data_IF_318165341490
#
_entry.id   IF_318165341490
#
_cell.length_a   1.000
_cell.length_b   1.000
_cell.length_c   1.000
_cell.angle_alpha   90.00
_cell.angle_beta   90.00
_cell.angle_gamma   90.00
#
_symmetry.space_group_name_H-M   'P 1'
#
loop_
_entity.id
_entity.type
_entity.pdbx_description
1 polymer ?
#
# COMPACT_ATOMS: atom_id res chain seq x y z
N UNK A 1 5.28 -14.49 -9.34
CA UNK A 1 5.03 -16.06 -9.87
C UNK A 1 5.36 -16.25 -11.26
N UNK A 2 6.79 -16.78 -11.07
CA UNK A 2 7.23 -17.58 -12.57
C UNK A 2 6.48 -18.42 -13.26
N UNK A 3 6.11 -18.67 -14.47
CA UNK A 3 5.83 -19.48 -15.26
C UNK A 3 6.97 -20.48 -15.91
N UNK A 4 7.65 -21.35 -15.40
CA UNK A 4 8.60 -22.25 -15.87
C UNK A 4 8.22 -23.56 -15.07
N UNK A 5 8.72 -24.43 -16.01
CA UNK A 5 8.89 -25.66 -15.58
C UNK A 5 9.00 -26.28 -14.19
N UNK A 6 8.53 -27.35 -13.90
CA UNK A 6 8.19 -27.22 -12.06
C UNK A 6 7.90 -26.30 -11.02
N UNK A 7 7.40 -25.35 -11.99
CA UNK A 7 6.05 -24.41 -11.42
C UNK A 7 5.44 -24.67 -9.93
N UNK A 8 4.74 -25.86 -9.62
CA UNK A 8 4.09 -26.85 -8.77
C UNK A 8 4.77 -27.34 -7.94
N UNK A 9 6.10 -27.30 -8.08
CA UNK A 9 7.25 -27.17 -6.66
C UNK A 9 7.69 -27.30 -6.67
N UNK A 10 7.91 -27.23 -4.82
CA UNK A 10 8.96 -26.31 -4.68
C UNK A 10 10.80 -26.65 -4.43
N UNK A 11 11.73 -26.03 -5.58
CA UNK A 11 12.87 -25.98 -5.47
C UNK A 11 13.57 -24.92 -6.12
N UNK A 12 14.68 -24.79 -6.47
CA UNK A 12 15.40 -23.97 -6.49
C UNK A 12 16.51 -25.09 -7.47
N UNK A 13 16.79 -24.50 -8.84
CA UNK A 13 17.99 -24.94 -9.73
C UNK A 13 19.30 -23.94 -9.66
N UNK A 14 19.93 -24.27 -10.50
CA UNK A 14 21.55 -24.00 -10.74
C UNK A 14 20.83 -22.68 -12.30
N UNK A 15 20.06 -21.75 -12.20
CA UNK A 15 19.84 -21.34 -13.47
C UNK A 15 19.35 -19.33 -12.99
N UNK A 16 20.21 -18.49 -13.32
CA UNK A 16 20.28 -17.43 -13.39
C UNK A 16 19.71 -16.52 -14.20
N UNK A 17 18.67 -15.97 -13.83
CA UNK A 17 18.01 -14.87 -14.93
C UNK A 17 18.68 -13.99 -15.38
N UNK A 18 18.14 -13.93 -17.16
CA UNK A 18 18.41 -13.38 -17.59
C UNK A 18 17.81 -12.19 -18.08
N UNK A 19 17.68 -10.88 -18.78
CA UNK A 19 16.97 -10.32 -19.47
C UNK A 19 16.17 -11.14 -21.04
N UNK A 20 16.68 -11.55 -21.68
CA UNK A 20 16.17 -12.84 -22.48
C UNK A 20 15.63 -13.81 -21.90
N UNK A 21 16.09 -14.65 -20.83
CA UNK A 21 15.42 -16.01 -20.38
C UNK A 21 14.79 -15.59 -18.62
N UNK A 22 13.50 -15.34 -18.54
CA UNK A 22 13.01 -14.96 -17.17
C UNK A 22 12.88 -16.43 -16.59
N UNK A 23 12.65 -17.33 -17.13
CA UNK A 23 12.91 -18.78 -16.25
C UNK A 23 14.42 -19.37 -15.90
N UNK A 24 15.38 -18.57 -16.36
CA UNK A 24 17.03 -18.39 -15.76
C UNK A 24 17.53 -19.37 -16.69
N UNK A 25 18.99 -18.86 -17.04
CA UNK A 25 19.62 -19.93 -17.90
C UNK A 25 20.48 -20.50 -17.50
N UNK A 26 20.45 -22.13 -17.48
CA UNK A 26 21.39 -23.08 -16.61
C UNK A 26 22.84 -23.18 -16.56
N UNK A 27 23.04 -23.38 -15.50
CA UNK A 27 24.55 -23.57 -15.06
C UNK A 27 25.35 -22.60 -14.41
N UNK A 28 24.75 -20.80 -14.54
CA UNK A 28 25.45 -19.94 -14.19
C UNK A 28 25.28 -19.49 -12.83
N UNK A 29 24.68 -20.20 -11.74
CA UNK A 29 24.84 -20.37 -10.10
C UNK A 29 25.80 -21.31 -9.73
N UNK A 30 26.77 -20.54 -9.56
CA UNK A 30 28.10 -21.20 -9.04
C UNK A 30 28.46 -20.45 -7.96
N UNK A 31 29.23 -21.22 -6.81
CA UNK A 31 30.21 -21.28 -6.04
C UNK A 31 32.07 -21.20 -6.29
N UNK A 32 32.79 -20.09 -6.90
CA UNK A 32 34.33 -20.18 -7.19
C UNK A 32 34.72 -20.43 -5.47
N UNK A 33 35.61 -21.77 -5.41
CA UNK A 33 36.19 -21.50 -4.09
C UNK A 33 37.65 -21.90 -4.70
N UNK A 34 38.61 -20.97 -4.07
CA UNK A 34 39.61 -20.75 -4.97
C UNK A 34 40.67 -21.66 -4.06
N UNK A 35 40.39 -21.96 -2.76
CA UNK A 35 41.19 -23.07 -1.58
C UNK A 35 40.49 -23.82 -1.21
N UNK A 36 41.29 -24.83 -1.01
CA UNK A 36 40.56 -26.17 0.51
C UNK A 36 40.52 -25.18 2.18
N UNK A 37 39.59 -24.99 2.64
CA UNK A 37 39.71 -24.34 4.13
C UNK A 37 38.06 -24.42 4.24
N UNK A 38 38.02 -23.77 5.34
CA UNK A 38 36.15 -23.37 5.77
C UNK A 38 35.91 -22.35 4.89
N UNK A 39 34.50 -22.83 4.58
CA UNK A 39 33.76 -21.66 3.97
C UNK A 39 32.75 -21.29 4.80
N UNK A 40 32.38 -20.24 4.80
CA UNK A 40 31.25 -19.89 5.77
C UNK A 40 29.83 -19.62 4.63
N UNK A 41 28.65 -20.35 4.33
CA UNK A 41 27.86 -19.68 3.16
C UNK A 41 26.49 -19.27 3.60
N UNK A 42 26.12 -17.91 3.69
CA UNK A 42 24.72 -17.34 4.20
C UNK A 42 23.89 -16.92 2.94
N UNK A 43 23.04 -17.71 3.27
CA UNK A 43 21.29 -17.67 2.61
C UNK A 43 20.58 -16.39 2.81
N UNK A 44 20.38 -15.65 2.29
CA UNK A 44 19.55 -14.80 2.10
C UNK A 44 18.37 -14.21 1.33
N UNK A 45 17.09 -13.89 1.56
CA UNK A 45 16.16 -13.73 0.82
C UNK A 45 15.80 -12.43 0.18
N UNK A 46 15.20 -12.29 -0.61
CA UNK A 46 14.68 -11.02 -1.37
C UNK A 46 13.16 -10.78 -1.07
N UNK A 47 12.63 -11.45 -0.89
CA UNK A 47 11.05 -11.44 -0.63
C UNK A 47 10.40 -12.32 0.42
N UNK A 48 9.96 -13.13 -0.23
CA UNK A 48 8.89 -13.93 1.12
C UNK A 48 9.90 -15.09 1.79
N UNK A 49 9.99 -15.80 2.77
CA UNK A 49 10.52 -16.33 4.32
C UNK A 49 10.82 -17.76 3.10
N UNK A 50 12.25 -18.44 3.52
CA UNK A 50 12.60 -19.58 3.08
C UNK A 50 12.54 -20.98 4.03
N UNK A 51 12.17 -22.00 3.98
CA UNK A 51 12.64 -23.50 4.43
C UNK A 51 13.10 -23.71 3.37
N UNK A 52 14.40 -24.40 3.30
CA UNK A 52 14.78 -25.53 2.96
C UNK A 52 15.16 -27.24 3.72
N UNK A 53 14.55 -27.86 3.14
CA UNK A 53 14.92 -29.28 3.70
C UNK A 53 16.32 -29.80 3.31
N UNK A 54 17.13 -29.45 2.09
CA UNK A 54 18.14 -29.95 1.87
C UNK A 54 18.60 -28.81 0.71
N UNK A 55 20.30 -28.71 0.53
CA UNK A 55 21.19 -28.09 -0.11
C UNK A 55 22.18 -29.03 -0.45
N UNK A 56 22.28 -29.30 -1.53
CA UNK A 56 23.35 -29.95 -2.55
C UNK A 56 24.49 -28.91 -3.70
N UNK A 57 25.57 -29.42 -2.85
CA UNK A 57 26.64 -29.23 -4.05
C UNK A 57 27.08 -30.12 -4.71
N UNK A 58 28.14 -29.63 -6.29
CA UNK A 58 28.08 -30.88 -7.07
C UNK A 58 29.21 -30.49 -7.85
N UNK A 59 30.62 -30.69 -8.15
CA UNK A 59 31.42 -30.27 -9.12
C UNK A 59 31.18 -31.19 -10.58
N UNK A 60 30.52 -32.10 -10.40
CA UNK A 60 29.54 -32.53 -11.87
C UNK A 60 28.88 -31.35 -12.16
N UNK A 61 28.81 -30.90 -13.39
CA UNK A 61 27.65 -29.83 -13.99
C UNK A 61 26.43 -30.80 -14.40
N UNK A 62 26.69 -31.76 -14.62
CA UNK A 62 25.09 -32.56 -15.23
C UNK A 62 25.06 -33.32 -14.33
N UNK A 63 25.48 -33.20 -12.95
CA UNK A 63 24.44 -33.98 -12.00
C UNK A 63 22.74 -34.07 -11.73
N UNK A 64 22.87 -35.07 -12.37
CA UNK A 64 20.51 -35.41 -12.17
C UNK A 64 20.44 -35.25 -10.86
N UNK A 65 19.61 -34.11 -10.57
CA UNK A 65 18.75 -34.73 -9.44
C UNK A 65 17.93 -35.62 -9.01
N UNK A 66 18.54 -36.04 -7.40
CA UNK A 66 18.19 -37.35 -7.20
C UNK A 66 16.00 -37.24 -7.34
N UNK A 67 16.15 -38.48 -7.33
CA UNK A 67 14.13 -38.36 -6.96
C UNK A 67 13.74 -38.24 -5.63
N UNK A 68 14.77 -38.86 -4.76
CA UNK A 68 14.83 -38.72 -3.30
C UNK A 68 14.94 -37.85 -2.88
N UNK A 69 15.33 -37.94 -1.02
CA UNK A 69 16.24 -37.00 -0.08
C UNK A 69 17.39 -36.83 -0.72
N UNK A 70 17.83 -37.63 -2.32
CA UNK A 70 19.76 -37.00 -2.12
C UNK A 70 20.62 -37.83 -1.52
N UNK A 71 21.65 -37.32 -1.38
CA UNK A 71 22.88 -38.23 -1.18
C UNK A 71 22.79 -37.95 0.65
N UNK A 72 23.17 -38.98 1.27
CA UNK A 72 23.59 -38.38 3.23
C UNK A 72 24.65 -37.81 3.45
N UNK A 73 23.99 -36.95 4.27
CA UNK A 73 24.88 -35.65 4.23
C UNK A 73 26.28 -36.13 4.93
N UNK A 74 26.91 -35.18 4.60
CA UNK A 74 28.40 -35.38 5.44
C UNK A 74 28.69 -34.23 6.15
N UNK A 75 29.20 -34.55 7.53
CA UNK A 75 29.68 -33.46 8.70
C UNK A 75 30.92 -33.91 8.61
N UNK A 76 31.40 -32.55 8.51
CA UNK A 76 33.50 -32.29 8.33
C UNK A 76 33.82 -32.70 10.08
N UNK A 77 32.80 -31.98 11.11
CA UNK A 77 32.85 -31.80 12.16
C UNK A 77 31.09 -31.75 13.58
N UNK A 78 31.22 -31.98 14.41
CA UNK A 78 29.99 -31.64 15.72
C UNK A 78 28.62 -32.95 15.19
N UNK A 79 27.68 -32.66 15.89
CA UNK A 79 26.78 -33.15 15.45
C UNK A 79 25.34 -32.31 14.70
N UNK A 80 24.91 -32.91 13.60
CA UNK A 80 23.35 -32.31 13.13
C UNK A 80 22.58 -31.92 13.78
N UNK A 81 22.12 -30.64 13.89
CA UNK A 81 20.25 -30.71 14.62
C UNK A 81 20.04 -31.84 14.14
N UNK A 82 19.06 -32.13 14.83
CA UNK A 82 17.61 -33.49 14.23
C UNK A 82 17.01 -32.55 13.66
N UNK A 83 16.61 -33.15 12.58
CA UNK A 83 15.78 -32.71 11.16
C UNK A 83 14.29 -32.57 11.72
N UNK A 84 13.68 -31.75 10.95
CA UNK A 84 12.24 -30.99 11.01
C UNK A 84 11.58 -32.52 10.36
N UNK A 85 10.24 -32.93 11.25
CA UNK A 85 9.17 -33.95 9.98
C UNK A 85 9.60 -33.82 9.44
N UNK A 86 9.75 -34.88 8.10
CA UNK A 86 9.68 -34.48 6.59
C UNK A 86 8.13 -34.09 6.12
N UNK A 87 8.09 -32.92 5.69
CA UNK A 87 6.59 -32.78 4.78
C UNK A 87 5.73 -33.80 3.67
N UNK A 88 4.63 -34.45 3.90
CA UNK A 88 4.64 -35.52 3.05
C UNK A 88 4.70 -34.26 1.24
N UNK A 89 5.67 -35.24 0.60
CA UNK A 89 5.63 -34.49 -0.92
C UNK A 89 4.26 -34.30 -1.48
N UNK A 90 3.19 -33.29 -1.61
CA UNK A 90 2.38 -33.74 -2.42
C UNK A 90 2.42 -33.99 -3.80
N UNK A 91 2.07 -35.26 -4.20
CA UNK A 91 2.54 -35.47 -5.78
C UNK A 91 1.34 -34.44 -6.39
N UNK A 92 1.67 -33.97 -7.47
CA UNK A 92 0.83 -32.83 -8.13
C UNK A 92 0.29 -33.86 -9.28
N UNK A 93 -1.01 -34.33 -9.27
CA UNK A 93 -1.62 -34.90 -10.43
C UNK A 93 -1.84 -34.12 -11.06
N UNK A 94 -1.63 -34.13 -12.38
CA UNK A 94 -1.51 -33.88 -13.82
C UNK A 94 -3.38 -33.45 -14.10
N UNK A 95 -3.68 -32.85 -14.34
CA UNK A 95 -4.93 -32.45 -14.61
C UNK A 95 -4.77 -31.99 -15.77
N UNK A 96 -4.37 -32.65 -16.60
CA UNK A 96 -4.56 -32.56 -18.24
C UNK A 96 -6.18 -32.25 -18.55
N UNK A 97 -6.10 -31.30 -19.04
CA UNK A 97 -7.57 -30.54 -19.53
C UNK A 97 -7.32 -28.96 -20.49
N UNK A 98 -6.31 -29.32 -21.34
CA UNK A 98 -6.20 -27.93 -22.18
C UNK A 98 -7.53 -28.03 -23.45
N UNK A 99 -8.24 -26.87 -22.75
CA UNK A 99 -9.45 -26.42 -23.78
C UNK A 99 -9.47 -25.26 -24.53
N UNK A 100 -8.83 -25.76 -25.55
CA UNK A 100 -8.82 -24.04 -26.26
C UNK A 100 -9.84 -23.73 -26.98
N UNK A 101 -10.33 -22.54 -26.70
CA UNK A 101 -11.08 -21.18 -27.27
C UNK A 101 -10.80 -21.33 -28.96
N UNK A 102 -11.49 -21.66 -30.03
CA UNK A 102 -11.06 -21.27 -31.23
C UNK A 102 -10.97 -19.53 -31.86
N UNK A 103 -9.96 -19.40 -32.49
CA UNK A 103 -10.17 -17.92 -32.84
C UNK A 103 -10.89 -17.32 -33.62
N UNK A 104 -11.68 -16.09 -32.88
CA UNK A 104 -12.37 -15.51 -33.86
C UNK A 104 -11.55 -14.54 -34.60
N UNK A 105 -11.18 -14.82 -35.71
CA UNK A 105 -10.55 -13.53 -36.79
C UNK A 105 -11.53 -12.29 -36.54
N UNK A 106 -11.16 -11.08 -36.30
CA UNK A 106 -11.80 -10.32 -36.91
C UNK A 106 -10.08 -9.67 -37.22
N UNK A 107 -10.42 -8.82 -38.30
CA UNK A 107 -9.61 -7.67 -39.55
C UNK A 107 -9.46 -6.55 -38.72
N UNK A 108 -7.91 -5.96 -38.44
CA UNK A 108 -7.53 -4.91 -38.27
C UNK A 108 -8.34 -3.81 -39.08
N UNK A 109 -8.93 -2.44 -38.96
CA UNK A 109 -8.81 -1.55 -39.93
C UNK A 109 -8.26 -0.43 -38.88
N UNK A 110 -6.90 -0.60 -38.71
CA UNK A 110 -6.52 0.86 -38.35
C UNK A 110 -7.09 2.04 -38.91
N UNK A 111 -7.82 2.98 -38.46
CA UNK A 111 -8.08 4.05 -38.47
C UNK A 111 -7.33 5.19 -37.58
N UNK A 112 -6.36 5.94 -37.62
CA UNK A 112 -5.77 6.89 -36.90
C UNK A 112 -6.44 8.12 -36.78
N UNK A 113 -7.24 7.97 -35.47
CA UNK A 113 -7.91 9.03 -35.06
C UNK A 113 -6.82 10.09 -34.64
N UNK A 114 -7.03 11.31 -35.53
CA UNK A 114 -6.40 12.69 -35.24
C UNK A 114 -6.30 12.65 -33.71
N UNK A 115 -5.48 12.93 -32.97
CA UNK A 115 -4.91 13.70 -31.77
C UNK A 115 -5.48 15.14 -31.80
N UNK A 116 -7.21 14.77 -30.70
CA UNK A 116 -7.56 15.87 -30.40
C UNK A 116 -6.60 16.78 -30.22
N UNK A 117 -6.85 18.70 -30.49
CA UNK A 117 -6.51 19.35 -30.13
C UNK A 117 -6.24 19.29 -28.37
N UNK A 118 -5.00 19.38 -27.89
CA UNK A 118 -4.82 19.85 -26.27
C UNK A 118 -6.33 20.92 -25.44
N UNK A 119 -7.06 20.14 -25.46
CA UNK A 119 -8.52 21.29 -25.04
C UNK A 119 -7.33 22.34 -23.85
N UNK A 120 -7.41 23.15 -24.00
CA UNK A 120 -7.53 24.54 -23.16
C UNK A 120 -8.15 24.34 -21.55
N UNK A 121 -7.60 23.02 -20.79
CA UNK A 121 -7.92 22.99 -19.51
C UNK A 121 -8.47 24.54 -18.99
N UNK A 122 -9.49 24.39 -18.58
CA UNK A 122 -10.35 25.80 -17.69
C UNK A 122 -9.73 25.76 -16.55
N UNK A 123 -9.21 27.31 -16.10
CA UNK A 123 -8.66 27.71 -15.03
C UNK A 123 -9.22 27.25 -13.60
N UNK A 124 -11.02 26.95 -13.69
CA UNK A 124 -11.62 26.49 -12.80
C UNK A 124 -13.05 25.57 -13.15
N UNK A 125 -13.36 25.17 -12.38
CA UNK A 125 -14.12 23.96 -12.79
C UNK A 125 -15.95 24.81 -12.42
N UNK A 126 -16.69 24.49 -13.18
CA UNK A 126 -17.73 25.35 -12.80
C UNK A 126 -18.86 24.00 -12.88
N UNK A 127 -20.53 24.04 -11.84
CA UNK A 127 -20.73 25.28 -11.01
C UNK A 127 -19.94 25.43 -10.14
N UNK A 128 -19.50 26.44 -9.63
CA UNK A 128 -19.09 26.65 -8.48
C UNK A 128 -20.23 26.74 -6.75
N UNK A 129 -19.48 26.27 -5.62
CA UNK A 129 -20.45 26.64 -4.57
C UNK A 129 -19.91 27.71 -3.92
N UNK A 130 -20.61 28.24 -2.88
CA UNK A 130 -19.28 29.35 -1.80
C UNK A 130 -18.64 28.69 -1.20
N UNK A 131 -17.64 29.42 -0.76
CA UNK A 131 -16.40 29.37 0.43
C UNK A 131 -17.52 28.84 1.89
N UNK A 132 -16.98 27.40 2.62
CA UNK A 132 -17.19 27.05 3.77
C UNK A 132 -17.42 28.03 4.84
N UNK A 133 -18.14 28.39 6.00
CA UNK A 133 -17.45 29.39 7.08
C UNK A 133 -16.34 29.21 7.73
N UNK A 134 -15.44 28.61 7.50
CA UNK A 134 -14.44 28.23 9.08
C UNK A 134 -14.69 27.35 9.71
N UNK A 135 -15.97 26.91 9.64
CA UNK A 135 -16.08 25.92 10.87
C UNK A 135 -15.01 24.31 11.14
N UNK A 136 -14.65 24.26 12.35
CA UNK A 136 -13.95 23.12 12.67
C UNK A 136 -15.24 22.00 13.19
N UNK A 137 -14.70 21.13 12.57
CA UNK A 137 -15.19 19.32 13.30
C UNK A 137 -14.42 18.72 13.85
N UNK A 138 -14.45 17.82 14.88
CA UNK A 138 -13.36 16.88 15.11
C UNK A 138 -14.67 15.76 15.05
N UNK A 139 -13.72 14.65 14.64
CA UNK A 139 -14.45 13.30 14.58
C UNK A 139 -12.91 11.95 14.38
N UNK A 140 -13.83 10.92 14.61
CA UNK A 140 -12.88 9.30 15.04
C UNK A 140 -13.33 9.24 16.25
N UNK A 141 -12.23 8.46 16.35
CA UNK A 141 -12.34 7.41 17.83
C UNK A 141 -11.08 8.76 18.57
N UNK A 142 -11.67 8.87 19.63
CA UNK A 142 -10.98 9.78 20.60
C UNK A 142 -10.26 9.23 21.27
N UNK A 143 -9.15 8.55 21.06
CA UNK A 143 -8.38 7.68 21.59
C UNK A 143 -6.81 7.33 21.43
N UNK A 144 -5.78 7.68 22.20
CA UNK A 144 -3.96 7.56 22.26
C UNK A 144 -4.39 6.55 20.48
N UNK A 145 -3.44 6.38 19.98
CA UNK A 145 -3.01 5.79 18.96
C UNK A 145 -4.63 5.38 18.11
N UNK A 146 -5.83 6.49 17.91
CA UNK A 146 -6.21 6.28 16.67
C UNK A 146 -6.25 7.25 15.77
N UNK A 147 -6.80 7.22 14.96
CA UNK A 147 -7.24 8.67 13.81
C UNK A 147 -7.92 9.25 14.44
N UNK A 148 -7.48 11.06 14.64
CA UNK A 148 -8.79 11.89 15.08
C UNK A 148 -8.55 12.74 13.62
N UNK A 149 -9.69 13.41 13.06
CA UNK A 149 -9.73 13.36 11.77
C UNK A 149 -10.28 15.00 12.12
N UNK A 150 -9.58 16.04 12.00
CA UNK A 150 -10.06 17.35 12.11
C UNK A 150 -10.63 18.04 10.63
N UNK A 151 -11.73 18.46 10.56
CA UNK A 151 -12.58 18.51 9.28
C UNK A 151 -12.58 20.26 9.41
N UNK A 152 -12.04 20.95 8.29
CA UNK A 152 -12.61 22.36 8.53
C UNK A 152 -13.21 22.11 7.01
N UNK A 153 -14.52 23.28 7.42
CA UNK A 153 -15.36 23.72 5.98
C UNK A 153 -14.56 25.16 5.55
N UNK A 154 -13.73 25.16 4.59
CA UNK A 154 -12.78 26.32 4.00
C UNK A 154 -13.10 26.78 2.54
N UNK A 155 -12.38 27.06 1.64
CA UNK A 155 -12.32 27.63 0.51
C UNK A 155 -13.12 26.09 -0.70
N UNK A 156 -14.33 26.48 -1.34
CA UNK A 156 -14.73 25.82 -2.33
C UNK A 156 -13.88 25.39 -3.21
N UNK A 157 -13.48 24.07 -3.66
CA UNK A 157 -12.49 23.78 -4.19
C UNK A 157 -12.69 22.42 -5.24
N UNK A 158 -12.60 22.35 -6.37
CA UNK A 158 -12.34 20.52 -7.25
C UNK A 158 -11.26 20.50 -7.22
N UNK A 159 -10.94 19.27 -7.33
CA UNK A 159 -9.51 18.22 -8.02
C UNK A 159 -8.90 18.76 -8.96
N UNK A 160 -10.24 19.70 -9.87
CA UNK A 160 -9.51 19.48 -11.17
C UNK A 160 -9.16 21.45 -11.42
N UNK A 161 -9.16 22.11 -10.58
CA UNK A 161 -9.40 23.15 -11.00
C UNK A 161 -7.67 23.48 -10.59
N UNK A 162 -7.07 24.78 -11.66
CA UNK A 162 -5.75 25.04 -11.80
C UNK A 162 -5.45 26.35 -11.35
N UNK A 163 -6.59 27.14 -10.91
CA UNK A 163 -6.01 28.53 -10.71
C UNK A 163 -7.55 28.97 -9.17
N UNK A 164 -7.41 28.92 -8.57
CA UNK A 164 -5.98 27.61 -7.49
C UNK A 164 -6.50 26.97 -7.40
N UNK A 165 -5.05 25.79 -8.08
CA UNK A 165 -5.20 24.74 -8.02
C UNK A 165 -5.35 23.84 -6.21
N UNK A 166 -6.07 23.27 -5.76
CA UNK A 166 -6.42 22.93 -4.20
C UNK A 166 -5.11 22.19 -3.34
N UNK A 167 -4.35 21.27 -3.99
CA UNK A 167 -3.09 20.33 -3.81
C UNK A 167 -1.83 21.38 -4.02
N UNK A 168 -1.57 22.61 -4.41
CA UNK A 168 -0.72 23.44 -4.59
C UNK A 168 -0.47 24.79 -4.21
N UNK A 169 -1.89 24.91 -4.49
CA UNK A 169 -1.84 26.53 -4.10
C UNK A 169 -2.52 27.17 -2.89
N UNK A 170 -3.56 26.29 -2.03
CA UNK A 170 -3.41 26.07 -0.83
C UNK A 170 -2.81 24.72 0.59
N UNK A 171 -2.62 26.20 1.38
CA UNK A 171 -1.30 24.85 2.72
C UNK A 171 -3.07 25.11 3.66
N UNK A 172 -3.09 23.92 4.24
CA UNK A 172 -3.71 23.55 5.73
C UNK A 172 -2.50 22.90 6.37
N UNK A 173 -2.48 23.28 7.72
CA UNK A 173 -1.63 23.28 8.84
C UNK A 173 -2.34 23.56 9.83
N UNK A 174 -2.35 22.40 10.68
CA UNK A 174 -3.25 22.34 11.95
C UNK A 174 -1.59 22.17 12.98
N UNK A 175 -1.46 23.02 14.14
CA UNK A 175 -0.40 22.09 15.08
C UNK A 175 -1.51 22.22 16.17
N UNK A 176 -1.11 20.91 16.59
CA UNK A 176 -1.85 19.97 17.92
C UNK A 176 -1.22 20.23 18.87
N UNK A 177 -1.78 20.37 19.97
CA UNK A 177 -0.40 20.69 21.28
C UNK A 177 -1.36 20.12 22.58
N UNK A 178 -0.28 19.11 23.17
CA UNK A 178 -1.25 18.43 24.61
C UNK A 178 -1.45 19.52 25.37
N UNK A 179 -1.73 19.48 26.60
CA UNK A 179 -2.22 20.24 27.31
C UNK A 179 -0.70 20.15 28.27
N UNK A 180 -0.26 19.00 28.97
CA UNK A 180 1.30 19.34 29.36
C UNK A 180 2.27 20.21 28.54
N UNK A 181 1.73 20.65 27.39
CA UNK A 181 3.35 21.74 26.45
C UNK A 181 3.69 20.84 25.43
N UNK A 182 3.84 19.53 26.06
CA UNK A 182 4.45 18.07 24.98
C UNK A 182 3.63 17.20 24.85
N UNK A 183 3.69 16.11 24.04
CA UNK A 183 3.96 16.63 22.70
C UNK A 183 3.20 17.94 21.72
N UNK A 184 3.85 18.27 20.85
CA UNK A 184 3.54 19.11 20.02
C UNK A 184 3.30 18.56 18.32
N UNK A 185 3.08 18.88 17.54
CA UNK A 185 3.05 18.35 16.35
C UNK A 185 1.97 19.42 15.48
N UNK A 186 2.62 19.97 14.47
CA UNK A 186 2.18 20.61 13.18
C UNK A 186 2.14 19.29 12.06
N UNK A 187 1.02 19.10 11.64
CA UNK A 187 0.30 18.31 11.04
C UNK A 187 -0.65 18.75 9.34
N UNK A 188 0.26 18.73 8.79
CA UNK A 188 -0.32 18.85 7.32
C UNK A 188 -1.54 18.45 6.77
N UNK A 189 -3.03 19.10 6.13
CA UNK A 189 -4.09 18.85 5.40
C UNK A 189 -3.90 18.64 4.43
N UNK A 190 -5.21 18.17 3.86
CA UNK A 190 -5.50 18.31 2.53
C UNK A 190 -6.97 18.32 2.21
N UNK A 191 -7.24 18.92 0.56
CA UNK A 191 -8.78 19.41 -0.06
C UNK A 191 -9.06 17.68 -0.04
N UNK A 192 -10.65 17.61 0.57
CA UNK A 192 -11.40 16.30 1.03
C UNK A 192 -12.54 16.18 0.25
N UNK A 193 -12.94 17.24 -0.96
CA UNK A 193 -13.77 17.08 -1.37
C UNK A 193 -15.42 17.60 -0.56
N UNK A 194 -16.45 16.83 -0.55
CA UNK A 194 -17.33 17.08 0.46
C UNK A 194 -17.42 15.99 1.51
N UNK A 195 -16.29 15.77 1.80
CA UNK A 195 -15.83 14.80 2.95
C UNK A 195 -16.60 13.51 3.32
N UNK A 196 -17.09 12.92 2.23
CA UNK A 196 -17.78 11.68 2.17
C UNK A 196 -17.54 11.37 0.17
N UNK A 197 -15.94 11.75 0.47
CA UNK A 197 -16.17 11.10 -1.26
C UNK A 197 -15.50 9.72 -1.48
N UNK A 198 -15.38 8.86 -0.56
CA UNK A 198 -15.04 7.64 -0.89
C UNK A 198 -16.86 6.94 -0.95
N UNK A 199 -17.51 7.67 -0.85
CA UNK A 199 -19.09 6.76 -0.92
C UNK A 199 -19.83 7.70 -2.13
N UNK A 200 -19.69 8.87 -1.97
CA UNK A 200 -20.08 10.07 -3.24
C UNK A 200 -19.56 10.33 -4.21
N UNK A 201 -18.17 10.01 -4.49
CA UNK A 201 -16.99 9.91 -5.46
C UNK A 201 -17.40 11.23 -5.75
N UNK A 202 -17.43 12.53 -5.15
CA UNK A 202 -17.93 14.26 -4.64
C UNK A 202 -16.04 14.18 -5.42
N UNK A 203 -15.85 15.18 -6.57
CA UNK A 203 -14.65 15.85 -6.58
C UNK A 203 -14.60 17.34 -6.63
N UNK A 204 -15.53 17.74 -5.79
CA UNK A 204 -15.67 19.19 -5.62
C UNK A 204 -16.63 19.31 -4.07
N UNK A 205 -16.24 20.38 -3.03
CA UNK A 205 -16.61 20.50 -1.82
C UNK A 205 -15.71 21.66 -1.08
N UNK A 206 -16.04 21.75 0.16
CA UNK A 206 -15.56 22.72 0.92
C UNK A 206 -14.96 21.71 1.88
N UNK A 207 -14.50 20.51 2.35
CA UNK A 207 -13.90 20.21 3.44
C UNK A 207 -12.22 19.86 3.03
N UNK A 208 -12.26 20.16 4.22
CA UNK A 208 -10.22 20.24 4.59
C UNK A 208 -9.93 19.29 5.71
N UNK A 209 -9.28 18.60 5.16
CA UNK A 209 -9.05 17.54 6.80
C UNK A 209 -7.38 17.13 7.08
N UNK A 210 -7.32 17.18 8.47
CA UNK A 210 -5.94 16.84 8.67
C UNK A 210 -6.26 15.98 9.89
N UNK A 211 -5.15 14.54 10.00
CA UNK A 211 -5.29 13.87 10.92
C UNK A 211 -4.49 13.79 11.73
N UNK A 212 -4.28 13.50 13.60
CA UNK A 212 -4.15 13.52 14.43
C UNK A 212 -3.83 11.99 14.66
N UNK A 213 -2.75 10.91 15.04
CA UNK A 213 -2.70 9.68 15.88
C UNK A 213 -2.39 10.60 17.26
N UNK A 214 -3.17 10.56 18.12
CA UNK A 214 -2.59 11.19 19.57
C UNK A 214 -1.62 10.65 20.22
N UNK A 215 -0.69 10.47 20.50
CA UNK A 215 0.10 9.68 21.21
C UNK A 215 0.09 9.70 22.51
N UNK A 216 -0.70 10.44 23.37
CA UNK A 216 -0.93 11.00 24.86
C UNK A 216 -2.20 11.07 25.19
N UNK A 217 -2.78 10.52 26.17
CA UNK A 217 -4.28 10.96 26.19
C UNK A 217 -4.34 12.25 27.55
N UNK A 218 -5.40 12.61 27.39
CA UNK A 218 -5.23 14.29 28.23
C UNK A 218 -6.45 15.20 26.98
N UNK A 219 -6.31 16.20 27.12
CA UNK A 219 -6.90 17.48 26.14
C UNK A 219 -5.84 18.14 25.35
N UNK A 220 -5.86 17.74 24.37
CA UNK A 220 -5.25 18.47 23.02
C UNK A 220 -5.92 19.76 22.76
N UNK A 221 -5.02 20.83 22.38
CA UNK A 221 -5.62 21.74 21.67
C UNK A 221 -5.25 22.18 20.31
N UNK A 222 -5.50 22.56 19.49
CA UNK A 222 -5.20 22.84 17.93
C UNK A 222 -5.52 24.32 17.90
N UNK A 223 -4.50 24.36 16.95
CA UNK A 223 -4.80 26.22 15.74
C UNK A 223 -4.64 25.65 14.46
N UNK A 224 -5.57 26.31 13.97
CA UNK A 224 -5.55 26.02 11.84
C UNK A 224 -4.65 27.01 11.57
N UNK A 225 -4.01 26.62 10.38
CA UNK A 225 -3.27 27.66 9.50
C UNK A 225 -4.07 27.12 8.02
N UNK A 226 -4.57 28.19 7.65
CA UNK A 226 -5.27 27.70 6.16
C UNK A 226 -4.87 29.23 5.42
N UNK A 227 -4.16 28.94 4.60
CA UNK A 227 -3.34 29.74 3.90
C UNK A 227 -3.19 29.39 1.84
N UNK A 228 -3.62 30.65 1.27
CA UNK A 228 -3.80 30.42 -0.55
C UNK A 228 -2.55 31.32 -1.09
N UNK A 229 -1.68 30.79 -1.60
CA UNK A 229 -0.29 31.16 -2.34
C UNK A 229 -0.07 30.26 -3.58
N UNK A 230 0.99 30.88 -4.38
CA UNK A 230 1.53 30.26 -5.70
C UNK A 230 2.18 28.88 -5.33
N UNK A 231 2.15 27.75 -5.36
CA UNK A 231 2.84 26.81 -4.88
C UNK A 231 3.41 26.80 -3.56
N UNK A 232 2.62 27.18 -2.58
CA UNK A 232 2.50 27.47 -1.10
C UNK A 232 2.87 26.03 -0.54
N UNK A 233 2.32 25.35 -1.00
CA UNK A 233 2.65 23.59 -0.57
C UNK A 233 3.94 23.33 -0.96
N UNK A 234 5.47 23.91 -1.32
CA UNK A 234 6.34 23.54 -1.81
C UNK A 234 7.35 24.59 -0.79
N UNK A 235 6.79 25.36 0.28
CA UNK A 235 7.92 26.32 0.62
C UNK A 235 7.11 26.55 2.21
N UNK A 236 8.66 27.19 2.80
CA UNK A 236 8.51 27.32 4.58
C UNK A 236 8.29 29.18 4.46
N UNK A 237 7.75 29.75 3.49
CA UNK A 237 7.96 30.95 3.59
C UNK A 237 6.78 31.74 2.79
N UNK A 238 6.19 30.75 2.29
CA UNK A 238 5.15 31.64 1.31
C UNK A 238 4.64 33.13 1.17
N UNK A 239 4.52 33.90 0.24
CA UNK A 239 3.60 35.07 0.03
C UNK A 239 2.67 34.19 -0.46
N UNK A 240 1.43 34.45 1.10
CA UNK A 240 0.59 33.76 0.91
C UNK A 240 -0.54 35.12 1.93
N UNK A 241 -1.87 34.94 1.28
CA UNK A 241 -3.16 35.57 2.23
C UNK A 241 -4.23 34.82 2.97
N UNK A 242 -4.68 34.85 4.10
CA UNK A 242 -5.86 34.07 4.90
C UNK A 242 -6.77 33.84 4.12
N UNK A 243 -7.48 32.42 4.47
CA UNK A 243 -8.36 32.43 3.85
C UNK A 243 -9.63 32.20 4.98
N UNK A 244 -10.93 31.80 4.30
CA UNK A 244 -11.99 31.08 5.69
C UNK A 244 -11.03 30.06 6.44
N UNK A 245 -11.39 30.35 7.65
CA UNK A 245 -10.59 29.35 8.55
C UNK A 245 -9.53 29.41 9.51
N UNK A 246 -8.21 30.61 8.73
CA UNK A 246 -7.47 30.73 9.28
C UNK A 246 -7.00 30.87 10.40
N UNK A 247 -6.59 30.50 11.08
CA UNK A 247 -6.38 31.46 13.03
C UNK A 247 -7.60 30.15 13.86
N UNK A 248 -8.24 29.56 13.57
CA UNK A 248 -9.25 28.99 14.09
C UNK A 248 -8.59 28.44 15.55
N UNK A 249 -8.94 28.17 16.64
CA UNK A 249 -8.52 27.58 17.78
C UNK A 249 -9.32 26.75 18.26
N UNK A 250 -9.30 25.49 18.79
CA UNK A 250 -10.07 24.67 19.70
C UNK A 250 -9.48 23.70 20.39
N UNK A 251 -10.49 22.73 21.12
CA UNK A 251 -10.16 21.51 21.63
C UNK A 251 -11.03 20.28 21.69
N UNK A 252 -9.92 19.01 22.03
CA UNK A 252 -10.68 18.08 22.32
C UNK A 252 -10.06 16.98 23.26
N UNK A 253 -10.71 15.95 23.91
CA UNK A 253 -10.27 15.22 24.90
C UNK A 253 -9.51 13.58 24.13
N UNK A 254 -8.63 13.32 24.53
CA UNK A 254 -8.32 11.62 24.49
C UNK A 254 -8.16 10.75 25.43
N UNK A 255 -9.26 10.02 25.51
CA UNK A 255 -8.94 8.90 26.32
C UNK A 255 -7.90 7.62 25.91
N UNK A 256 -7.28 7.30 26.81
CA UNK A 256 -6.36 5.98 26.97
C UNK A 256 -7.42 4.85 25.94
N UNK A 257 -6.00 4.16 24.90
CA UNK A 257 -6.73 3.34 24.22
C UNK A 257 -7.30 2.38 24.81
N UNK A 258 -8.71 1.10 24.04
CA UNK A 258 -9.29 0.02 24.88
C UNK A 258 -8.68 -0.87 23.82
N UNK A 259 -8.16 -0.80 22.83
CA UNK A 259 -7.71 -1.88 21.79
C UNK A 259 -6.97 -2.86 22.43
N UNK A 260 -7.31 -3.65 22.22
CA UNK A 260 -6.21 -4.95 22.42
C UNK A 260 -5.73 -5.74 21.40
N UNK A 261 -4.55 -6.65 21.38
CA UNK A 261 -4.09 -7.04 20.27
C UNK A 261 -5.50 -8.12 19.86
N UNK A 262 -5.00 -8.14 18.28
CA UNK A 262 -4.14 -8.17 17.31
C UNK A 262 -4.26 -6.58 17.07
N UNK A 263 -5.07 -6.02 17.54
CA UNK A 263 -5.53 -4.49 16.78
C UNK A 263 -4.38 -3.85 17.23
N UNK A 264 -3.06 -2.86 16.09
CA UNK A 264 -1.89 -2.71 16.62
C UNK A 264 -1.82 -1.23 16.92
N UNK A 265 -3.53 -0.58 17.25
CA UNK A 265 -3.34 0.62 18.35
C UNK A 265 -3.36 0.12 19.28
N UNK A 266 -3.42 -0.95 20.11
CA UNK A 266 -3.14 -1.38 21.29
C UNK A 266 -1.39 -1.64 21.79
N UNK A 267 -0.73 -1.03 20.40
CA UNK A 267 0.53 -1.41 20.63
C UNK A 267 1.29 -0.16 20.40
N UNK A 268 0.70 0.94 19.45
CA UNK A 268 0.99 2.37 19.51
C UNK A 268 1.92 2.49 17.91
N UNK A 269 2.93 3.24 17.75
CA UNK A 269 3.18 3.57 16.44
C UNK A 269 4.65 3.12 16.57
N UNK A 270 4.75 2.33 15.84
CA UNK A 270 7.03 1.74 15.71
C UNK A 270 7.91 2.41 15.69
N UNK A 271 8.69 2.67 16.60
CA UNK A 271 9.70 3.10 16.10
C UNK A 271 10.99 2.80 16.00
N UNK A 272 12.13 3.37 15.23
CA UNK A 272 13.57 2.75 15.28
C UNK A 272 14.13 3.17 16.86
N UNK A 273 14.55 2.39 17.55
CA UNK A 273 15.44 2.77 19.06
C UNK A 273 16.36 2.36 18.94
N UNK A 274 17.29 2.55 17.63
CA UNK A 274 18.99 2.25 17.72
C UNK A 274 19.27 0.88 17.69
N UNK A 275 18.03 0.16 17.23
CA UNK A 275 18.42 -1.64 17.69
C UNK A 275 18.15 -2.24 16.22
N UNK A 276 18.28 -3.20 16.33
CA UNK A 276 17.84 -4.76 14.78
C UNK A 276 16.89 -4.17 14.40
N UNK A 277 16.08 -4.30 15.45
CA UNK A 277 14.26 -4.77 15.52
C UNK A 277 13.66 -3.03 15.87
N UNK A 278 12.17 -2.84 14.83
CA UNK A 278 11.46 -1.37 15.78
C UNK A 278 11.00 -2.11 16.77
N UNK A 279 10.30 -1.44 17.64
CA UNK A 279 9.53 -1.61 18.56
C UNK A 279 8.41 -0.73 18.46
N UNK A 280 7.46 -1.23 19.31
CA UNK A 280 5.68 -0.47 19.51
C UNK A 280 6.22 0.77 20.31
N UNK A 281 5.44 1.85 20.61
CA UNK A 281 5.79 2.78 21.25
C UNK A 281 5.09 2.82 22.58
N UNK A 282 4.16 2.20 22.70
CA UNK A 282 2.90 2.15 23.81
C UNK A 282 3.60 0.53 24.50
N UNK A 283 3.50 -0.34 24.14
CA UNK A 283 3.46 -2.06 24.31
C UNK A 283 5.04 -1.87 24.69
N UNK A 284 6.02 -1.39 24.33
CA UNK A 284 7.43 -1.68 23.65
C UNK A 284 7.81 -3.37 23.56
N UNK A 285 6.93 -3.45 22.85
CA UNK A 285 7.19 -4.98 22.41
C UNK A 285 8.19 -4.49 21.08
N UNK A 286 8.99 -5.39 20.91
CA UNK A 286 9.72 -5.74 19.31
C UNK A 286 8.64 -6.35 18.31
N UNK A 287 8.95 -5.54 16.74
CA UNK A 287 8.09 -5.99 16.13
C UNK A 287 8.61 -6.49 14.68
N UNK A 288 8.20 -7.76 14.85
CA UNK A 288 9.10 -8.51 13.54
C UNK A 288 7.89 -8.67 12.20
N UNK A 289 8.34 -7.87 11.05
CA UNK A 289 7.48 -8.13 9.89
C UNK A 289 7.19 -9.13 9.37
N UNK A 290 6.18 -10.35 9.00
CA UNK A 290 5.78 -11.33 8.63
C UNK A 290 4.52 -11.02 8.06
N UNK A 291 4.62 -11.05 6.32
CA UNK A 291 3.77 -10.32 5.36
C UNK A 291 3.93 -10.59 4.12
N UNK A 292 2.90 -10.51 3.24
CA UNK A 292 2.88 -10.67 2.00
C UNK A 292 3.08 -9.70 1.37
N UNK A 293 4.65 -9.97 0.83
CA UNK A 293 5.22 -8.94 -0.73
C UNK A 293 4.96 -8.21 -1.78
N UNK A 294 3.52 -9.02 -2.12
CA UNK A 294 2.93 -8.93 -3.55
C UNK A 294 1.42 -9.51 -3.13
N UNK A 295 0.46 -8.48 -4.09
CA UNK A 295 1.04 -7.81 -5.02
C UNK A 295 1.48 -6.53 -5.15
N UNK A 296 2.43 -6.07 -5.48
CA UNK A 296 2.90 -4.93 -5.52
C UNK A 296 1.63 -3.70 -5.91
N UNK A 297 1.03 -4.05 -6.79
CA UNK A 297 -0.22 -3.50 -7.63
C UNK A 297 -1.54 -3.78 -6.97
N UNK A 298 -1.57 -4.18 -5.72
CA UNK A 298 -2.73 -3.95 -4.84
C UNK A 298 -3.46 -2.83 -4.88
N UNK A 299 -3.04 -2.07 -4.78
CA UNK A 299 -4.49 -0.92 -4.98
C UNK A 299 -4.75 -0.57 -6.72
N UNK A 300 -4.12 -1.37 -7.61
CA UNK A 300 -4.80 -1.70 -8.63
C UNK A 300 -6.38 -2.82 -9.20
N UNK A 301 -7.63 -2.14 -8.39
CA UNK A 301 -8.35 -2.78 -8.13
C UNK A 301 -9.67 -2.21 -8.78
N UNK A 302 -10.91 -3.24 -8.80
CA UNK A 302 -11.91 -2.66 -9.22
C UNK A 302 -12.97 -2.18 -9.39
N UNK A 303 -13.04 -1.68 -7.44
CA UNK A 303 -13.96 -1.15 -6.90
C UNK A 303 -13.43 -0.04 -6.56
N UNK A 304 -12.38 0.26 -6.34
CA UNK A 304 -11.87 2.26 -6.76
C UNK A 304 -12.32 3.17 -7.82
N UNK A 305 -12.78 4.32 -7.55
CA UNK A 305 -13.20 4.87 -8.23
C UNK A 305 -12.40 5.55 -9.09
N UNK A 306 -12.10 6.21 -10.17
CA UNK A 306 -11.19 7.26 -11.12
C UNK A 306 -9.55 5.34 -11.87
N UNK A 307 -10.08 4.67 -11.32
CA UNK A 307 -9.13 3.10 -11.52
C UNK A 307 -9.05 2.67 -12.55
N UNK A 308 -8.04 2.66 -13.63
CA UNK A 308 -7.72 1.82 -14.94
C UNK A 308 -6.59 1.51 -15.17
N UNK A 309 -6.46 0.19 -15.90
CA UNK A 309 -5.32 -0.29 -15.92
C UNK A 309 -4.72 -0.01 -17.88
N UNK A 310 -3.87 0.56 -17.44
CA UNK A 310 -3.29 0.83 -18.81
C UNK A 310 -2.61 -0.41 -19.78
N UNK A 311 -2.32 -1.75 -19.17
CA UNK A 311 -2.06 -2.47 -19.68
C UNK A 311 -2.98 -3.94 -19.32
N UNK A 312 -4.38 -3.64 -19.63
CA UNK A 312 -5.32 -4.51 -19.04
C UNK A 312 -5.08 -6.05 -19.30
N UNK A 313 -4.64 -6.32 -20.77
CA UNK A 313 -4.12 -7.72 -21.12
C UNK A 313 -3.19 -8.35 -20.47
N UNK A 314 -2.68 -7.80 -19.58
CA UNK A 314 -1.25 -7.93 -18.81
C UNK A 314 -0.87 -8.49 -17.62
N UNK A 315 -1.83 -7.15 -17.04
CA UNK A 315 -2.00 -6.72 -15.75
C UNK A 315 -3.44 -5.30 -15.24
N UNK A 316 -4.35 -6.93 -15.75
CA UNK A 316 -5.67 -6.47 -15.38
C UNK A 316 -5.98 -5.82 -13.99
N UNK A 317 -6.81 -5.05 -13.81
CA UNK A 317 -7.38 -4.79 -12.29
C UNK A 317 -7.68 -5.82 -11.64
N UNK A 318 -7.41 -5.65 -10.42
CA UNK A 318 -8.06 -7.24 -9.48
C UNK A 318 -9.37 -6.93 -9.27
N UNK A 319 -9.89 -7.95 -9.10
CA UNK A 319 -11.26 -8.17 -7.85
C UNK A 319 -11.12 -8.76 -6.82
N UNK A 320 -10.36 -9.85 -5.98
CA UNK A 320 -10.15 -10.18 -4.99
C UNK A 320 -11.40 -10.84 -4.26
N UNK A 321 -11.94 -11.42 -5.92
CA UNK A 321 -13.18 -12.47 -5.91
C UNK A 321 -13.22 -13.15 -4.74
N UNK A 322 -12.03 -14.21 -4.70
CA UNK A 322 -11.93 -15.07 -4.23
C UNK A 322 -11.88 -14.53 -2.56
N UNK A 323 -11.49 -14.14 -2.21
CA UNK A 323 -11.69 -13.14 -0.86
C UNK A 323 -13.04 -12.45 0.04
N UNK A 324 -14.22 -12.62 -1.18
CA UNK A 324 -15.45 -12.04 -0.88
C UNK A 324 -15.93 -13.01 0.25
N UNK A 325 -15.69 -13.95 0.43
CA UNK A 325 -16.18 -14.92 1.86
C UNK A 325 -15.25 -14.69 2.85
N UNK A 326 -14.02 -13.38 2.63
CA UNK A 326 -12.89 -13.50 3.69
C UNK A 326 -13.82 -12.29 4.79
N UNK A 327 -14.76 -11.65 3.94
CA UNK A 327 -15.03 -10.11 4.70
C UNK A 327 -16.09 -10.50 5.42
N UNK A 328 -16.18 -10.27 7.08
CA UNK A 328 -17.49 -10.34 7.64
C UNK A 328 -17.91 -8.94 7.78
N UNK A 329 -19.89 -9.57 8.68
CA UNK A 329 -20.52 -8.51 9.04
C UNK A 329 -19.73 -7.04 9.73
N UNK A 330 -19.89 -5.98 9.39
CA UNK A 330 -19.38 -5.04 10.18
C UNK A 330 -18.00 -4.50 9.61
N UNK A 331 -17.64 -5.54 8.29
CA UNK A 331 -16.29 -5.02 7.96
C UNK A 331 -16.63 -3.52 7.15
N UNK A 332 -15.52 -2.75 6.92
CA UNK A 332 -15.62 -1.74 6.16
C UNK A 332 -16.58 -1.99 4.72
N UNK A 333 -16.76 -0.65 3.94
CA UNK A 333 -17.15 -1.00 2.59
C UNK A 333 -17.33 0.61 1.95
N UNK A 334 -17.58 0.50 0.39
CA UNK A 334 -17.97 1.92 0.42
C UNK A 334 -18.99 2.06 -0.89
N UNK A 335 -19.45 3.15 -1.40
CA UNK A 335 -20.63 2.75 -2.41
C UNK A 335 -21.54 1.83 -2.18
N UNK A 336 -22.67 1.41 -1.84
CA UNK A 336 -23.13 0.58 -1.48
C UNK A 336 -22.68 -1.33 -1.76
N UNK A 337 -21.56 -1.57 -0.80
CA UNK A 337 -21.17 -2.80 -0.27
C UNK A 337 -19.76 -2.60 -1.66
N UNK A 338 -19.40 -2.22 -2.00
CA UNK A 338 -17.62 -2.13 -3.22
C UNK A 338 -17.10 -2.27 -1.96
N UNK A 339 -15.77 -3.02 -2.45
CA UNK A 339 -14.63 -3.12 -1.58
C UNK A 339 -14.49 -4.25 -1.19
N UNK A 340 -15.32 -5.22 -0.43
CA UNK A 340 -15.23 -6.02 -0.18
C UNK A 340 -14.37 -7.13 -0.45
N UNK A 341 -13.82 -7.61 -1.48
CA UNK A 341 -13.17 -8.09 -2.05
C UNK A 341 -11.23 -7.94 -1.12
N UNK A 342 -11.03 -6.68 -1.60
CA UNK A 342 -9.89 -6.24 -1.07
C UNK A 342 -9.66 -6.23 0.42
N UNK A 343 -10.93 -5.74 1.32
CA UNK A 343 -11.16 -5.86 2.66
C UNK A 343 -11.37 -7.01 2.96
N UNK A 344 -11.98 -8.40 2.46
CA UNK A 344 -11.44 -9.85 2.53
C UNK A 344 -9.94 -9.78 2.47
N UNK A 345 -9.67 -9.69 1.67
CA UNK A 345 -8.75 -10.02 1.40
C UNK A 345 -6.68 -9.82 2.62
N UNK A 346 -7.47 -8.39 2.83
CA UNK A 346 -6.69 -7.84 4.01
C UNK A 346 -7.01 -9.11 5.54
N UNK A 347 -8.44 -9.62 5.51
CA UNK A 347 -8.70 -10.17 6.59
C UNK A 347 -8.11 -11.57 6.44
N UNK A 348 -8.32 -12.22 5.17
CA UNK A 348 -7.35 -13.41 5.22
C UNK A 348 -5.89 -13.24 5.19
N UNK A 349 -4.92 -12.18 5.61
CA UNK A 349 -3.84 -12.11 5.33
C UNK A 349 -3.79 -12.27 6.95
N UNK A 350 -4.48 -11.77 7.93
CA UNK A 350 -4.73 -11.20 9.32
C UNK A 350 -4.69 -12.33 9.92
N UNK A 351 -5.74 -13.33 9.13
CA UNK A 351 -6.18 -15.22 9.77
C UNK A 351 -4.90 -15.66 9.55
N UNK A 352 -3.92 -15.49 8.40
CA UNK A 352 -2.90 -16.42 8.31
C UNK A 352 -1.79 -15.75 9.32
N UNK A 353 -2.11 -14.84 10.13
CA UNK A 353 -0.61 -14.50 10.87
C UNK A 353 0.21 -13.25 10.39
N UNK A 354 -0.40 -12.99 8.87
CA UNK A 354 0.86 -11.64 8.76
C UNK A 354 0.02 -10.36 9.22
N UNK A 355 1.03 -9.58 9.60
CA UNK A 355 1.06 -8.15 9.97
C UNK A 355 1.23 -6.72 9.26
N UNK A 356 1.89 -7.53 7.75
CA UNK A 356 1.96 -6.58 7.10
C UNK A 356 1.51 -6.98 5.88
N UNK A 357 1.20 -6.12 4.65
CA UNK A 357 1.66 -6.48 3.09
C UNK A 357 2.05 -4.86 2.60
N UNK A 358 2.67 -5.35 1.35
CA UNK A 358 3.53 -4.30 0.54
C UNK A 358 2.30 -3.88 -0.61
N UNK A 359 2.23 -2.42 -0.92
CA UNK A 359 1.71 -1.97 -1.98
C UNK A 359 2.16 -0.88 -2.68
N UNK A 360 2.50 -0.78 -4.16
CA UNK A 360 3.00 0.48 -5.02
C UNK A 360 1.85 1.67 -4.09
N UNK A 361 1.90 3.13 -4.42
CA UNK A 361 0.92 3.99 -4.49
C UNK A 361 1.19 4.96 -6.24
N UNK A 362 2.25 4.75 -6.46
CA UNK A 362 2.18 5.35 -8.15
C UNK A 362 3.33 3.69 -8.55
N UNK A 363 3.07 3.61 -10.11
CA UNK A 363 3.46 2.58 -10.60
C UNK A 363 3.26 3.49 -12.47
N UNK A 364 2.74 4.60 -12.58
CA UNK A 364 2.47 5.17 -14.04
C UNK A 364 3.87 5.07 -14.97
N UNK A 365 3.55 3.73 -15.64
CA UNK A 365 5.04 3.94 -16.69
C UNK A 365 5.80 3.07 -16.63
N UNK A 366 5.87 2.11 -15.23
CA UNK A 366 6.06 0.83 -14.80
C UNK A 366 5.39 -0.56 -15.38
N UNK A 367 5.65 -1.64 -15.24
CA UNK A 367 5.16 -2.79 -15.42
C UNK A 367 4.02 -3.10 -15.36
N UNK A 368 3.11 -2.78 -13.89
CA UNK A 368 1.87 -2.75 -13.97
C UNK A 368 1.16 -1.50 -14.36
N UNK A 369 1.80 -0.59 -14.62
CA UNK A 369 0.88 0.73 -15.22
C UNK A 369 -0.07 1.02 -14.98
N UNK A 370 -0.85 0.56 -13.14
CA UNK A 370 -2.67 0.86 -13.14
C UNK A 370 -2.75 1.40 -11.70
N UNK A 371 -1.69 1.69 -11.32
CA UNK A 371 -1.75 2.32 -9.79
C UNK A 371 -1.21 3.64 -9.69
N UNK A 372 -1.83 4.82 -9.81
CA UNK A 372 -1.55 6.21 -9.30
C UNK A 372 -2.54 7.03 -8.56
N UNK A 373 -2.11 7.85 -7.29
CA UNK A 373 -3.41 8.79 -6.84
C UNK A 373 -4.08 9.54 -7.36
N UNK A 374 -3.53 9.96 -8.44
CA UNK A 374 -4.28 11.15 -9.60
C UNK A 374 -5.34 10.97 -10.25
N UNK A 375 -6.40 12.08 -10.83
CA UNK A 375 -7.14 11.96 -11.50
C UNK A 375 -6.78 11.26 -12.76
N UNK A 376 -5.55 11.52 -13.02
CA UNK A 376 -5.52 10.69 -14.77
C UNK A 376 -3.96 10.60 -14.30
N UNK A 377 -3.49 9.39 -15.34
CA UNK A 377 -1.86 8.71 -14.86
C UNK A 377 -1.07 10.10 -15.20
N UNK A 378 -1.03 10.85 -16.25
CA UNK A 378 -0.37 11.94 -16.41
C UNK A 378 -0.42 13.66 -15.71
N UNK A 379 -1.03 13.27 -15.12
CA UNK A 379 -1.78 14.41 -14.46
C UNK A 379 -1.23 14.74 -12.80
N UNK A 380 -0.31 15.44 -12.24
CA UNK A 380 0.57 14.73 -10.97
C UNK A 380 -0.30 15.81 -10.35
N UNK A 381 -0.40 16.88 -10.46
CA UNK A 381 -0.93 18.29 -9.73
C UNK A 381 -2.25 18.16 -9.26
N UNK A 382 -3.13 16.65 -9.83
CA UNK A 382 -4.39 16.55 -9.23
C UNK A 382 -5.04 14.98 -8.85
N UNK A 383 -5.26 15.49 -7.96
CA UNK A 383 -5.28 14.28 -7.10
C UNK A 383 -6.90 13.64 -6.59
N UNK A 384 -7.11 12.87 -7.10
CA UNK A 384 -8.82 12.32 -7.21
C UNK A 384 -8.89 11.95 -5.62
N UNK A 385 -9.88 12.57 -4.67
CA UNK A 385 -10.16 12.72 -3.91
C UNK A 385 -11.08 11.37 -3.35
N UNK A 386 -11.89 10.71 -4.01
CA UNK A 386 -12.54 9.91 -3.79
C UNK A 386 -12.03 8.30 -3.77
N UNK A 387 -11.09 8.58 -5.20
CA UNK A 387 -10.10 7.37 -5.06
C UNK A 387 -8.63 7.00 -3.23
N UNK A 388 -8.61 8.47 -3.32
CA UNK A 388 -7.84 8.47 -1.77
C UNK A 388 -8.47 7.91 -0.52
N UNK A 389 -9.70 8.73 -0.47
CA UNK A 389 -10.57 8.14 0.61
C UNK A 389 -10.81 6.93 0.52
N UNK A 390 -11.30 6.31 -0.44
CA UNK A 390 -11.26 4.62 -0.33
C UNK A 390 -10.13 3.69 -0.05
N UNK A 391 -9.37 4.05 -0.58
CA UNK A 391 -7.67 4.08 0.11
C UNK A 391 -7.12 4.04 1.64
N UNK A 392 -8.07 4.97 1.77
CA UNK A 392 -7.75 5.32 3.30
C UNK A 392 -8.54 4.39 3.91
N UNK A 393 -10.02 4.05 4.09
CA UNK A 393 -10.64 3.00 4.43
C UNK A 393 -9.78 1.24 4.38
N UNK A 394 -9.24 1.26 3.39
CA UNK A 394 -8.43 0.02 3.35
C UNK A 394 -6.88 0.03 4.56
N UNK A 395 -6.47 1.29 4.38
CA UNK A 395 -5.37 1.17 5.29
C UNK A 395 -5.81 1.15 6.77
N UNK A 396 -6.81 2.30 7.09
CA UNK A 396 -7.60 2.14 8.55
C UNK A 396 -7.98 0.71 8.58
N UNK A 397 -7.97 -0.16 8.06
CA UNK A 397 -8.97 -1.38 8.09
C UNK A 397 -7.55 -2.57 8.70
N UNK A 398 -6.72 -2.85 7.76
CA UNK A 398 -5.21 -3.21 8.23
C UNK A 398 -4.45 -2.67 8.87
N UNK A 399 -4.97 -1.61 10.15
CA UNK A 399 -4.72 -1.29 10.91
C UNK A 399 -5.14 -2.03 12.33
N UNK A 400 -6.63 -2.24 12.19
CA UNK A 400 -7.54 -2.48 12.95
C UNK A 400 -7.47 -3.89 13.79
#
# INVERSE_FOLDING_TARGET
>A
MQWCDGKNSWRWESRQRTETEHCGEAHQIFLEVPAAGIHEIQFSMREDGFEFDRWLMTNNREFKRPADEGPAVVVSSGNLPAAFPVAPVAVAEDAGGQVVPEAVTRSASLSTLPMAPAMVKADLQQPRQADGPGTVSISGDLKQWHKVTLTLDGPFAHELDNAPNPFVNYQLNVQFTHESGLPKYTVPGYFAADGDSANTSAASGTKWRCHLAPDKPGRWNYSVSMRKGTFISETDTPISEAVPGDGVEGSFEVAPTDKTTPDLRAHGRLQYVGERYLRFAESGQYFLKAGADAPETLLGYIDFDGTIAGKPEKVPLKSFAPHIDDWNEGDPTWKDGRGKGLIGAVNYLSRKGCNAFSFLTYNAGGDGDNVWPFVSRDDKLHYDCSKLDQWGIVFDHGTA
#
